data_IF_036970263233
#
_entry.id   IF_036970263233
#
_cell.length_a   1.000
_cell.length_b   1.000
_cell.length_c   1.000
_cell.angle_alpha   90.00
_cell.angle_beta   90.00
_cell.angle_gamma   90.00
#
_symmetry.space_group_name_H-M   'P 1'
#
loop_
_entity.id
_entity.type
_entity.pdbx_description
1 polymer ?
#
# COMPACT_ATOMS: atom_id res chain seq x y z
N UNK A 1 -28.70 11.08 9.68
CA UNK A 1 -26.59 11.89 9.59
C UNK A 1 -26.98 11.38 8.34
N UNK A 2 -26.48 12.45 7.06
CA UNK A 2 -26.40 12.64 5.66
C UNK A 2 -25.30 11.49 5.65
N UNK A 3 -25.18 10.30 4.90
CA UNK A 3 -23.87 9.68 4.63
C UNK A 3 -22.74 11.08 3.75
N UNK A 4 -21.48 10.94 4.12
CA UNK A 4 -20.72 11.80 3.42
C UNK A 4 -20.50 11.15 2.25
N UNK A 5 -20.55 10.17 1.34
CA UNK A 5 -20.31 9.53 0.40
C UNK A 5 -21.26 9.70 0.03
N UNK A 6 -21.82 9.36 -1.67
CA UNK A 6 -22.54 9.47 -2.63
C UNK A 6 -23.43 8.56 -2.56
N UNK A 7 -24.58 8.35 -2.77
CA UNK A 7 -25.01 7.36 -3.14
C UNK A 7 -24.78 6.74 -4.44
N UNK A 8 -25.15 5.42 -4.67
CA UNK A 8 -25.04 4.45 -6.00
C UNK A 8 -25.48 5.33 -7.43
N UNK A 9 -26.85 5.68 -6.92
CA UNK A 9 -27.58 6.78 -8.20
C UNK A 9 -27.10 7.81 -8.15
N UNK A 10 -26.44 8.94 -7.34
CA UNK A 10 -25.68 10.04 -7.34
C UNK A 10 -24.34 9.44 -8.35
N UNK A 11 -23.74 8.75 -7.85
CA UNK A 11 -22.35 7.97 -8.46
C UNK A 11 -22.71 8.41 -9.54
N UNK A 12 -23.43 7.39 -10.43
CA UNK A 12 -23.60 6.74 -11.68
C UNK A 12 -24.14 7.88 -12.52
N UNK A 13 -25.08 8.99 -12.05
CA UNK A 13 -25.36 10.35 -12.88
C UNK A 13 -23.93 11.14 -12.72
N UNK A 14 -23.39 11.17 -11.63
CA UNK A 14 -22.19 11.89 -11.71
C UNK A 14 -20.91 11.53 -12.58
N UNK A 15 -20.87 10.10 -12.90
CA UNK A 15 -19.58 9.91 -13.72
C UNK A 15 -20.08 10.09 -15.14
N UNK A 16 -21.89 9.97 -15.48
CA UNK A 16 -22.25 10.58 -16.91
C UNK A 16 -22.09 12.22 -17.01
N UNK A 17 -21.94 12.88 -15.89
CA UNK A 17 -21.73 14.44 -16.30
C UNK A 17 -20.26 14.55 -16.25
N UNK A 18 -19.88 13.67 -15.75
CA UNK A 18 -18.32 13.97 -15.01
C UNK A 18 -17.49 13.59 -16.56
N UNK A 19 -17.96 12.55 -17.63
CA UNK A 19 -17.51 12.10 -18.53
C UNK A 19 -17.52 13.68 -19.52
N UNK A 20 -18.84 14.32 -19.41
CA UNK A 20 -19.06 15.13 -21.05
C UNK A 20 -17.91 16.34 -20.17
N UNK A 21 -18.23 16.66 -18.96
CA UNK A 21 -16.66 17.56 -18.11
C UNK A 21 -15.74 17.51 -18.24
N UNK A 22 -15.34 16.24 -18.45
CA UNK A 22 -14.02 16.37 -18.99
C UNK A 22 -13.47 16.20 -20.35
N UNK A 23 -14.10 15.98 -21.06
CA UNK A 23 -14.00 15.91 -22.29
C UNK A 23 -14.16 17.37 -23.09
N UNK A 24 -14.86 18.00 -22.33
CA UNK A 24 -15.02 20.06 -23.06
C UNK A 24 -14.65 20.87 -22.11
N UNK A 25 -14.36 20.16 -20.59
CA UNK A 25 -13.93 21.42 -19.42
C UNK A 25 -14.76 22.27 -19.59
N UNK A 26 -15.73 21.83 -19.73
CA UNK A 26 -17.03 22.88 -19.73
C UNK A 26 -18.30 21.98 -18.26
N UNK A 27 -18.72 23.13 -17.55
CA UNK A 27 -19.68 22.21 -16.32
C UNK A 27 -20.91 22.50 -17.43
N UNK A 28 -21.44 21.49 -18.15
CA UNK A 28 -22.62 21.63 -19.09
C UNK A 28 -23.83 21.17 -18.59
N UNK A 29 -24.63 21.93 -18.17
CA UNK A 29 -26.29 21.60 -18.02
C UNK A 29 -26.86 20.28 -18.85
N UNK A 30 -27.60 19.51 -18.47
CA UNK A 30 -28.10 18.57 -19.44
C UNK A 30 -29.31 17.96 -18.73
N UNK A 31 -30.36 17.87 -19.90
CA UNK A 31 -31.74 17.96 -19.22
C UNK A 31 -31.88 16.43 -18.37
N UNK A 32 -32.66 16.73 -17.37
CA UNK A 32 -32.78 15.22 -16.70
C UNK A 32 -33.51 14.02 -17.23
N UNK A 33 -34.60 14.44 -18.45
CA UNK A 33 -35.17 13.27 -19.43
C UNK A 33 -33.92 12.74 -20.12
N UNK A 34 -32.98 13.78 -20.54
CA UNK A 34 -31.95 12.77 -21.43
C UNK A 34 -30.71 11.64 -20.46
N UNK A 35 -30.33 12.29 -19.14
CA UNK A 35 -29.50 11.76 -18.36
C UNK A 35 -30.43 10.37 -18.43
N UNK A 36 -31.87 10.23 -17.36
CA UNK A 36 -32.16 9.36 -17.18
C UNK A 36 -32.58 8.07 -18.36
N UNK A 37 -32.89 8.35 -19.54
CA UNK A 37 -32.97 7.56 -20.89
C UNK A 37 -31.38 6.58 -21.30
N UNK A 38 -30.25 7.72 -21.07
CA UNK A 38 -29.13 7.25 -20.98
C UNK A 38 -28.87 6.52 -20.29
N UNK A 39 -29.12 6.50 -19.11
CA UNK A 39 -28.81 5.52 -17.48
C UNK A 39 -29.91 4.56 -17.78
N UNK A 40 -30.95 4.34 -18.50
CA UNK A 40 -32.16 3.20 -18.18
C UNK A 40 -32.77 3.37 -16.78
N UNK A 41 -32.89 4.69 -16.23
CA UNK A 41 -33.93 5.32 -15.52
C UNK A 41 -34.88 5.09 -15.71
N UNK A 42 -35.97 4.70 -15.19
CA UNK A 42 -37.12 4.25 -15.69
C UNK A 42 -37.91 5.85 -14.95
N UNK A 43 -39.37 6.31 -15.88
CA UNK A 43 -39.59 7.21 -15.48
C UNK A 43 -40.86 6.34 -14.24
N UNK A 44 -40.53 6.97 -13.06
CA UNK A 44 -41.46 7.09 -11.76
C UNK A 44 -40.48 6.51 -10.88
N UNK A 45 -39.33 5.93 -10.90
CA UNK A 45 -38.24 5.87 -10.37
C UNK A 45 -37.93 6.62 -8.94
N UNK A 46 -37.48 6.32 -7.15
CA UNK A 46 -37.53 8.00 -6.95
C UNK A 46 -35.81 8.19 -7.31
N UNK A 47 -35.91 9.44 -7.41
CA UNK A 47 -35.01 10.21 -7.51
C UNK A 47 -34.57 11.62 -6.82
N UNK A 48 -35.48 11.51 -5.37
CA UNK A 48 -35.39 12.03 -4.35
C UNK A 48 -33.63 12.41 -3.78
N UNK A 49 -33.63 11.60 -4.09
CA UNK A 49 -31.44 11.43 -3.88
C UNK A 49 -31.16 12.45 -4.42
N UNK A 50 -31.23 12.19 -5.66
CA UNK A 50 -30.59 13.58 -6.84
C UNK A 50 -30.98 14.96 -6.55
N UNK A 51 -32.20 15.08 -5.99
CA UNK A 51 -32.69 16.64 -6.20
C UNK A 51 -32.32 17.61 -4.58
N UNK A 52 -31.71 16.68 -3.55
CA UNK A 52 -31.42 16.78 -2.27
C UNK A 52 -29.63 16.85 -2.54
N UNK A 53 -29.32 16.24 -3.24
CA UNK A 53 -27.75 15.93 -3.58
C UNK A 53 -26.50 17.58 -3.61
N UNK A 54 -25.61 17.28 -2.78
CA UNK A 54 -25.10 18.31 -2.63
C UNK A 54 -23.91 18.57 -3.66
N UNK A 55 -24.00 16.91 -4.58
CA UNK A 55 -23.08 16.92 -5.66
C UNK A 55 -23.35 17.51 -7.29
N UNK A 56 -24.84 17.72 -7.06
CA UNK A 56 -25.36 18.05 -8.21
C UNK A 56 -26.32 19.76 -7.98
N UNK A 57 -26.10 20.49 -9.14
CA UNK A 57 -26.86 21.78 -9.09
C UNK A 57 -28.23 22.04 -9.89
N UNK A 58 -29.68 22.19 -9.63
CA UNK A 58 -30.54 21.71 -10.23
C UNK A 58 -30.68 23.42 -10.65
N UNK A 59 -31.18 23.22 -11.91
CA UNK A 59 -31.74 24.74 -12.65
C UNK A 59 -32.66 24.49 -13.47
N UNK A 60 -33.55 25.22 -13.91
CA UNK A 60 -34.29 24.87 -15.35
C UNK A 60 -33.39 25.63 -16.49
N UNK A 61 -34.27 24.84 -17.41
CA UNK A 61 -33.45 25.83 -19.02
C UNK A 61 -35.10 25.78 -19.49
N UNK A 62 -34.92 27.09 -19.45
CA UNK A 62 -36.80 26.76 -20.18
C UNK A 62 -37.90 26.35 -19.24
N UNK A 63 -38.41 25.20 -19.98
CA UNK A 63 -39.23 23.93 -19.71
C UNK A 63 -38.28 22.66 -18.77
N UNK A 64 -37.72 22.84 -18.69
CA UNK A 64 -37.26 21.58 -18.79
C UNK A 64 -36.17 21.40 -17.61
N UNK A 65 -36.51 20.48 -16.69
CA UNK A 65 -35.03 20.60 -15.56
C UNK A 65 -34.08 19.92 -16.16
N UNK A 66 -33.02 20.56 -15.37
CA UNK A 66 -31.21 20.37 -15.99
C UNK A 66 -30.60 19.97 -14.36
N UNK A 67 -29.97 18.86 -14.65
CA UNK A 67 -28.87 18.56 -13.66
C UNK A 67 -27.08 19.53 -14.40
N UNK A 68 -26.37 19.77 -13.60
CA UNK A 68 -25.07 19.76 -14.00
C UNK A 68 -24.15 19.37 -12.44
N UNK A 69 -22.63 19.15 -12.51
CA UNK A 69 -22.33 18.88 -11.26
C UNK A 69 -21.95 19.94 -10.73
N UNK A 70 -22.17 20.08 -8.63
CA UNK A 70 -22.24 21.16 -8.15
C UNK A 70 -20.07 21.02 -8.95
N UNK A 71 -19.63 22.11 -7.67
CA UNK A 71 -18.33 22.13 -7.24
C UNK A 71 -18.08 21.14 -6.60
N UNK A 72 -18.59 20.68 -5.86
CA UNK A 72 -18.26 19.55 -4.68
C UNK A 72 -18.54 18.11 -5.64
N UNK A 73 -19.45 17.97 -6.29
CA UNK A 73 -19.53 16.99 -7.51
C UNK A 73 -18.26 16.69 -7.94
N UNK A 74 -17.66 17.89 -8.80
CA UNK A 74 -16.47 18.12 -9.92
C UNK A 74 -15.33 17.63 -8.98
N UNK A 75 -15.40 18.15 -7.29
CA UNK A 75 -13.87 17.93 -6.25
C UNK A 75 -14.08 16.95 -6.25
N UNK A 76 -14.87 15.79 -5.78
CA UNK A 76 -15.20 14.61 -5.54
C UNK A 76 -14.98 13.52 -6.63
N UNK A 77 -15.59 13.96 -8.01
CA UNK A 77 -15.50 12.86 -8.87
C UNK A 77 -13.45 13.26 -9.91
N UNK A 78 -13.18 14.58 -9.39
CA UNK A 78 -11.37 14.77 -9.75
C UNK A 78 -10.47 14.07 -8.69
N UNK A 79 -11.04 13.41 -7.60
CA UNK A 79 -10.13 12.92 -6.43
C UNK A 79 -10.77 11.29 -7.03
N UNK A 80 -11.74 11.01 -6.77
CA UNK A 80 -12.49 9.78 -7.38
C UNK A 80 -11.46 9.00 -8.66
N UNK A 81 -11.40 9.97 -9.76
CA UNK A 81 -10.80 9.88 -11.42
C UNK A 81 -9.24 10.11 -11.19
N UNK A 82 -8.43 10.43 -10.19
CA UNK A 82 -7.02 10.58 -10.13
C UNK A 82 -6.63 9.32 -9.42
N UNK A 83 -7.50 8.87 -8.18
CA UNK A 83 -7.12 7.05 -7.46
C UNK A 83 -7.45 6.33 -8.57
N UNK A 84 -8.44 6.35 -9.38
CA UNK A 84 -8.49 5.43 -10.16
C UNK A 84 -7.52 5.38 -11.05
N UNK A 85 -7.16 6.71 -11.84
CA UNK A 85 -5.60 6.46 -12.61
C UNK A 85 -4.41 5.70 -12.05
N UNK A 86 -4.18 6.51 -11.03
CA UNK A 86 -2.87 5.84 -10.34
C UNK A 86 -2.87 3.90 -10.03
N UNK A 87 -4.25 3.50 -9.67
CA UNK A 87 -4.59 2.29 -9.62
C UNK A 87 -4.69 1.76 -10.80
N UNK A 88 -5.39 2.43 -11.97
CA UNK A 88 -5.16 1.50 -13.25
C UNK A 88 -3.31 1.52 -13.43
N UNK A 89 -2.94 2.33 -13.50
CA UNK A 89 -1.12 2.94 -13.87
C UNK A 89 -0.78 1.16 -13.53
N UNK A 90 -0.74 1.52 -11.98
CA UNK A 90 -0.20 0.23 -10.90
C UNK A 90 -0.50 -1.30 -11.64
N UNK A 91 -1.56 -1.80 -12.21
CA UNK A 91 -2.15 -2.55 -12.47
C UNK A 91 -1.38 -3.14 -14.02
N UNK A 92 -0.53 -1.75 -14.25
CA UNK A 92 -0.23 -2.21 -15.74
C UNK A 92 -0.92 -1.53 -17.22
N UNK A 93 -2.06 -1.02 -16.94
CA UNK A 93 -3.48 -0.34 -17.48
C UNK A 93 -2.42 0.46 -18.29
N UNK A 94 -2.80 0.33 -19.98
CA UNK A 94 -2.30 1.20 -20.87
C UNK A 94 -3.98 1.96 -20.92
N UNK A 95 -3.16 3.73 -21.26
CA UNK A 95 -3.71 5.12 -21.75
C UNK A 95 -3.49 5.38 -22.77
N UNK A 96 -4.16 5.62 -23.88
CA UNK A 96 -4.29 6.02 -25.11
C UNK A 96 -5.15 7.45 -25.11
N UNK A 97 -4.70 9.03 -25.51
CA UNK A 97 -5.09 9.90 -26.17
C UNK A 97 -6.07 10.52 -24.33
N UNK A 98 -5.52 10.00 -23.23
CA UNK A 98 -5.99 10.24 -22.36
C UNK A 98 -7.39 9.26 -21.65
N UNK A 99 -7.30 8.31 -22.55
CA UNK A 99 -8.24 7.17 -21.86
C UNK A 99 -7.86 5.98 -21.44
N UNK A 100 -8.47 5.03 -20.58
CA UNK A 100 -8.04 3.85 -19.90
C UNK A 100 -8.91 2.80 -20.78
N UNK A 101 -8.08 2.39 -21.72
CA UNK A 101 -8.01 1.83 -22.76
C UNK A 101 -8.57 0.11 -22.23
N UNK A 102 -8.26 -0.40 -21.68
CA UNK A 102 -7.93 -1.55 -20.94
C UNK A 102 -9.23 -1.92 -20.12
N UNK A 103 -10.64 -2.44 -20.48
CA UNK A 103 -11.63 -2.46 -19.47
C UNK A 103 -11.25 -3.24 -18.33
N UNK A 104 -11.24 -4.15 -17.89
CA UNK A 104 -10.87 -5.02 -17.30
C UNK A 104 -10.26 -3.75 -15.97
N UNK A 105 -8.94 -3.35 -16.63
CA UNK A 105 -8.09 -3.22 -15.37
C UNK A 105 -9.13 -1.82 -14.71
N UNK A 106 -9.48 -1.39 -15.89
CA UNK A 106 -10.43 0.06 -15.19
C UNK A 106 -11.46 -0.35 -14.12
N UNK A 107 -11.69 -1.68 -14.28
CA UNK A 107 -12.98 -1.84 -13.46
C UNK A 107 -12.91 -2.47 -12.53
N UNK A 108 -11.83 -2.98 -12.46
CA UNK A 108 -10.70 -3.04 -10.77
C UNK A 108 -9.77 -2.45 -10.25
N UNK A 109 -9.46 -1.27 -10.69
CA UNK A 109 -9.19 -0.29 -9.81
C UNK A 109 -10.22 0.91 -9.83
N UNK A 110 -11.55 0.91 -10.57
CA UNK A 110 -12.96 1.81 -10.23
C UNK A 110 -13.11 0.82 -9.01
N UNK A 111 -13.51 -0.16 -8.43
CA UNK A 111 -13.81 -0.88 -7.67
C UNK A 111 -13.36 -0.53 -6.21
N UNK A 112 -11.70 -0.60 -6.63
CA UNK A 112 -10.78 -0.36 -5.51
C UNK A 112 -11.14 1.29 -4.97
N UNK A 113 -11.03 2.39 -6.06
CA UNK A 113 -11.04 3.48 -5.42
C UNK A 113 -12.43 3.66 -5.01
N UNK A 114 -13.46 3.36 -5.02
CA UNK A 114 -15.03 3.26 -4.57
C UNK A 114 -14.69 2.73 -3.29
N UNK A 115 -13.77 1.80 -2.43
CA UNK A 115 -13.64 1.25 -1.42
C UNK A 115 -12.81 2.52 -0.27
N UNK A 116 -12.26 2.86 -1.24
CA UNK A 116 -11.01 3.77 -0.96
C UNK A 116 -11.08 5.46 -0.41
N UNK A 117 -12.06 5.69 -1.38
CA UNK A 117 -12.45 7.14 -1.37
C UNK A 117 -12.94 7.82 0.04
N UNK A 118 -14.16 6.86 0.42
CA UNK A 118 -14.34 6.92 1.94
C UNK A 118 -13.57 6.99 3.10
N UNK A 119 -12.52 6.52 2.80
CA UNK A 119 -11.19 6.12 4.18
C UNK A 119 -10.35 7.49 3.65
N UNK A 120 -10.12 8.28 2.60
CA UNK A 120 -9.54 9.27 2.18
C UNK A 120 -10.27 10.52 2.60
N UNK A 121 -11.08 10.50 2.28
CA UNK A 121 -12.58 11.65 2.53
C UNK A 121 -12.10 11.91 3.98
N UNK A 122 -12.48 11.12 5.38
CA UNK A 122 -12.44 11.81 6.44
C UNK A 122 -11.40 11.91 6.91
N UNK A 123 -10.33 11.62 6.27
CA UNK A 123 -8.75 12.23 6.59
C UNK A 123 -8.19 13.35 5.49
N UNK A 124 -8.79 14.07 4.83
CA UNK A 124 -8.79 14.80 3.62
C UNK A 124 -9.82 16.35 4.53
N UNK A 125 -9.12 16.72 5.02
CA UNK A 125 -9.70 18.30 5.35
C UNK A 125 -10.17 18.71 4.26
N UNK A 126 -11.35 19.03 3.96
CA UNK A 126 -11.58 19.60 2.60
C UNK A 126 -10.75 20.80 2.09
N UNK A 127 -9.60 20.75 0.85
CA UNK A 127 -8.73 21.22 0.84
C UNK A 127 -9.72 22.51 0.02
N UNK A 128 -9.90 23.47 0.52
CA UNK A 128 -10.12 24.99 0.23
C UNK A 128 -8.61 25.09 0.29
N UNK A 129 -8.15 25.09 -0.77
CA UNK A 129 -6.43 25.35 -1.13
C UNK A 129 -7.12 26.17 -2.57
N UNK A 130 -6.65 27.07 -1.95
CA UNK A 130 -6.66 28.29 -3.63
C UNK A 130 -5.44 27.62 -4.61
N UNK A 131 -5.89 27.01 -5.74
CA UNK A 131 -4.49 26.35 -6.43
C UNK A 131 -3.97 27.24 -7.00
N UNK A 132 -2.34 27.33 -6.80
CA UNK A 132 -1.61 28.31 -6.63
C UNK A 132 -1.58 28.93 -8.60
N UNK A 133 -1.57 29.58 -9.17
CA UNK A 133 -1.11 29.73 -10.35
C UNK A 133 -0.33 31.14 -11.02
N UNK A 134 0.64 30.97 -11.99
CA UNK A 134 1.49 32.01 -12.07
C UNK A 134 0.94 33.76 -11.90
N UNK A 135 -0.19 33.38 -11.92
CA UNK A 135 -0.82 35.18 -12.12
C UNK A 135 -1.31 35.53 -10.84
N UNK A 136 -0.85 34.05 -10.09
CA UNK A 136 -1.25 35.13 -8.70
C UNK A 136 -0.09 34.91 -7.62
N UNK A 137 1.10 34.27 -8.16
CA UNK A 137 2.55 34.04 -7.78
C UNK A 137 2.87 35.38 -7.13
N UNK A 138 3.18 36.02 -6.39
CA UNK A 138 3.94 37.35 -5.80
C UNK A 138 5.06 37.43 -6.61
N UNK A 139 5.77 38.80 -6.65
CA UNK A 139 6.87 38.98 -7.59
C UNK A 139 8.26 38.48 -6.55
N UNK A 140 8.77 36.74 -7.01
CA UNK A 140 9.77 36.00 -5.93
C UNK A 140 8.66 34.91 -5.30
N UNK A 141 9.45 33.63 -4.90
CA UNK A 141 9.31 32.57 -4.42
C UNK A 141 8.35 32.92 -3.02
N UNK A 142 7.29 32.45 -2.68
CA UNK A 142 7.09 32.55 -1.57
C UNK A 142 8.00 32.03 0.39
N UNK A 143 8.42 32.87 0.73
CA UNK A 143 9.65 32.47 1.54
C UNK A 143 8.77 31.96 2.55
N UNK A 144 7.49 32.71 2.98
CA UNK A 144 7.12 31.73 4.50
C UNK A 144 5.95 31.43 4.40
N UNK A 145 5.92 30.23 3.19
CA UNK A 145 5.25 29.03 3.13
C UNK A 145 5.71 28.23 3.87
N UNK A 146 4.53 27.23 5.13
CA UNK A 146 4.93 26.14 5.86
C UNK A 146 5.66 24.92 4.95
N UNK A 147 6.18 23.87 5.15
CA UNK A 147 6.71 23.09 3.87
C UNK A 147 5.56 21.90 3.12
N UNK A 148 4.22 22.00 3.98
CA UNK A 148 3.63 21.44 2.82
C UNK A 148 3.13 22.26 2.26
N UNK A 149 2.31 23.50 2.15
CA UNK A 149 2.64 24.67 1.56
C UNK A 149 3.45 24.67 0.42
N UNK A 150 4.68 24.60 0.75
CA UNK A 150 5.84 24.46 -0.74
C UNK A 150 5.72 23.68 -1.24
N UNK A 151 5.60 22.40 -0.90
CA UNK A 151 4.88 21.37 -1.67
C UNK A 151 4.22 21.75 -2.50
N UNK A 152 2.75 21.99 -2.38
CA UNK A 152 1.58 22.05 -2.70
C UNK A 152 1.83 22.96 -3.89
N UNK A 153 2.58 24.43 -3.54
CA UNK A 153 3.04 25.39 -5.11
C UNK A 153 4.10 24.80 -5.97
N UNK A 154 5.12 24.32 -5.32
CA UNK A 154 6.11 23.08 -6.53
C UNK A 154 5.16 22.80 -7.67
N UNK A 155 3.97 21.69 -7.04
CA UNK A 155 3.11 20.78 -7.63
C UNK A 155 2.51 21.28 -8.41
N UNK A 156 1.64 22.39 -7.74
CA UNK A 156 0.46 23.35 -8.67
C UNK A 156 1.73 23.97 -9.95
N UNK A 157 2.36 24.53 -9.94
CA UNK A 157 3.17 24.64 -10.79
C UNK A 157 3.75 23.97 -12.01
N UNK A 158 4.37 22.95 -11.22
CA UNK A 158 4.90 21.57 -12.48
C UNK A 158 3.63 21.54 -13.45
N UNK A 159 2.60 21.00 -12.66
CA UNK A 159 1.34 20.88 -13.49
C UNK A 159 0.63 21.79 -14.40
N UNK A 160 0.93 22.90 -13.83
CA UNK A 160 0.52 24.17 -15.01
C UNK A 160 1.73 24.23 -16.44
N UNK A 161 3.10 24.07 -16.03
CA UNK A 161 3.53 23.80 -16.74
C UNK A 161 3.84 22.54 -17.98
N UNK A 162 3.03 21.79 -17.24
CA UNK A 162 2.83 20.34 -18.20
C UNK A 162 1.87 20.68 -19.12
N UNK A 163 0.83 21.22 -18.19
CA UNK A 163 -0.43 21.49 -19.23
C UNK A 163 -0.13 22.61 -20.42
N UNK A 164 0.61 23.84 -20.12
CA UNK A 164 0.38 24.57 -21.06
C UNK A 164 1.87 24.38 -22.45
N UNK A 165 2.83 23.13 -21.93
CA UNK A 165 3.42 22.86 -22.84
C UNK A 165 2.72 21.67 -23.36
N UNK A 166 2.24 20.71 -23.10
CA UNK A 166 1.30 20.24 -23.80
C UNK A 166 -0.19 20.64 -24.98
N UNK A 167 -0.44 21.99 -24.44
CA UNK A 167 -1.32 22.54 -24.78
C UNK A 167 -0.76 23.56 -26.07
N UNK A 168 0.34 23.00 -26.34
CA UNK A 168 1.70 23.91 -27.36
C UNK A 168 1.57 25.60 -27.36
N UNK A 169 1.12 26.19 -26.03
CA UNK A 169 1.31 27.61 -25.84
C UNK A 169 3.03 27.87 -25.47
N UNK A 170 4.00 27.81 -26.26
CA UNK A 170 4.57 28.02 -26.09
C UNK A 170 5.47 29.79 -25.55
N UNK A 171 5.33 30.56 -24.49
CA UNK A 171 6.27 31.62 -24.43
C UNK A 171 7.37 31.03 -23.00
N UNK A 172 8.25 31.31 -23.97
CA UNK A 172 9.59 30.64 -23.17
C UNK A 172 10.09 31.69 -22.27
N UNK A 173 9.52 32.98 -22.04
CA UNK A 173 9.99 33.73 -21.32
C UNK A 173 9.28 33.37 -19.76
N UNK A 174 8.15 32.79 -19.85
CA UNK A 174 7.05 32.53 -19.19
C UNK A 174 7.84 30.86 -18.50
N UNK A 175 8.02 30.10 -19.29
CA UNK A 175 8.67 28.50 -19.07
C UNK A 175 10.46 28.94 -18.30
N UNK A 176 10.75 30.01 -18.43
CA UNK A 176 11.67 30.01 -17.81
C UNK A 176 11.87 30.96 -16.39
N UNK A 177 10.84 31.76 -16.38
CA UNK A 177 10.60 32.20 -15.33
C UNK A 177 9.68 30.77 -14.30
N UNK A 178 8.40 30.05 -14.61
CA UNK A 178 8.26 28.84 -13.92
C UNK A 178 9.11 27.80 -13.53
N UNK A 179 10.50 27.78 -14.32
CA UNK A 179 11.03 26.93 -14.28
C UNK A 179 12.64 27.21 -13.39
N UNK A 180 12.66 28.55 -13.03
CA UNK A 180 13.12 28.71 -11.82
C UNK A 180 12.68 29.02 -10.63
N UNK A 181 11.39 28.91 -10.96
CA UNK A 181 10.31 29.34 -9.26
C UNK A 181 10.69 27.69 -8.69
N UNK A 182 10.07 26.61 -9.70
CA UNK A 182 10.09 25.56 -9.07
C UNK A 182 11.72 25.00 -9.02
N UNK A 183 12.72 25.82 -9.16
CA UNK A 183 14.58 24.87 -9.43
C UNK A 183 14.41 25.46 -7.72
N UNK A 184 13.90 26.80 -7.17
CA UNK A 184 14.35 27.64 -6.19
C UNK A 184 13.10 27.04 -4.79
N UNK A 185 12.43 26.53 -5.20
CA UNK A 185 11.46 26.19 -4.00
C UNK A 185 11.70 24.67 -4.18
N UNK A 186 12.82 23.97 -5.00
CA UNK A 186 13.40 22.37 -4.45
C UNK A 186 14.28 22.70 -4.00
N UNK A 187 15.03 23.91 -3.79
CA UNK A 187 16.40 23.98 -3.60
C UNK A 187 15.98 24.14 -2.06
N UNK A 188 14.96 25.10 -1.80
CA UNK A 188 14.35 25.56 -0.01
C UNK A 188 13.83 24.04 0.42
N UNK A 189 13.23 23.06 0.03
CA UNK A 189 12.84 22.19 0.32
C UNK A 189 14.28 21.43 0.89
N UNK A 190 15.17 21.63 0.14
CA UNK A 190 16.43 20.48 -0.07
C UNK A 190 17.08 21.16 1.77
N UNK A 191 16.89 22.38 1.84
CA UNK A 191 17.49 22.86 2.65
C UNK A 191 16.97 22.80 4.17
N UNK A 192 15.81 23.00 3.66
CA UNK A 192 14.62 22.76 5.28
C UNK A 192 14.84 21.23 5.49
N UNK A 193 14.93 20.31 4.48
CA UNK A 193 15.61 18.92 5.17
C UNK A 193 16.70 19.22 5.85
N UNK A 194 18.05 19.59 5.30
CA UNK A 194 18.77 19.64 5.95
C UNK A 194 19.06 19.87 6.93
N UNK A 195 18.52 20.84 7.29
CA UNK A 195 18.17 21.79 8.94
C UNK A 195 17.68 21.20 9.77
N UNK A 196 16.66 20.19 9.00
CA UNK A 196 15.70 19.44 10.30
C UNK A 196 16.66 18.15 10.58
N UNK A 197 17.75 17.44 9.78
CA UNK A 197 18.66 16.52 10.49
C UNK A 197 19.61 17.27 11.09
N UNK A 198 20.52 17.99 10.73
CA UNK A 198 21.29 18.89 11.78
C UNK A 198 20.46 18.97 13.30
N UNK A 199 19.50 19.64 12.98
CA UNK A 199 19.08 19.79 14.45
C UNK A 199 18.50 18.40 14.95
N UNK A 200 18.21 17.35 14.82
CA UNK A 200 17.84 15.78 15.29
C UNK A 200 19.19 15.49 15.41
N UNK A 201 20.28 15.97 14.86
CA UNK A 201 21.63 15.63 15.05
C UNK A 201 22.22 16.34 16.38
N UNK A 202 21.50 17.58 16.12
CA UNK A 202 22.35 17.93 17.61
C UNK A 202 21.61 17.95 19.17
N UNK A 203 20.58 17.57 19.01
CA UNK A 203 19.67 16.74 20.19
C UNK A 203 20.09 15.53 20.29
N UNK A 204 20.53 14.47 19.59
CA UNK A 204 21.15 13.29 19.67
C UNK A 204 22.29 13.33 20.18
N UNK A 205 23.28 14.20 20.12
CA UNK A 205 24.71 14.44 20.35
C UNK A 205 24.38 15.23 21.93
N UNK A 206 23.57 15.59 22.35
CA UNK A 206 23.70 16.23 24.23
C UNK A 206 23.33 14.74 24.78
N UNK A 207 22.59 13.82 24.01
CA UNK A 207 22.06 12.67 24.97
C UNK A 207 23.61 11.93 25.13
N UNK A 208 24.44 12.28 26.03
CA UNK A 208 25.82 11.61 26.29
C UNK A 208 25.40 10.82 27.59
N UNK A 209 25.81 9.55 27.45
CA UNK A 209 25.36 8.78 28.43
C UNK A 209 26.32 9.16 29.69
N UNK A 210 27.24 9.96 29.94
CA UNK A 210 28.25 10.44 31.27
C UNK A 210 27.38 11.47 31.56
N UNK A 211 25.60 11.88 31.16
CA UNK A 211 24.92 12.71 32.05
C UNK A 211 23.73 12.07 32.56
N UNK A 212 23.63 10.79 32.04
CA UNK A 212 22.50 10.20 32.90
C UNK A 212 23.05 9.27 34.48
N UNK A 213 21.87 9.70 34.89
CA UNK A 213 21.68 9.74 36.65
C UNK A 213 21.85 7.95 37.05
N UNK A 214 22.94 7.94 38.16
CA UNK A 214 23.57 6.78 38.19
C UNK A 214 22.81 5.70 38.11
N UNK A 215 21.41 5.28 38.33
CA UNK A 215 20.88 4.20 38.68
C UNK A 215 20.40 3.93 37.23
N UNK A 216 19.84 4.68 36.22
CA UNK A 216 20.21 4.46 34.69
C UNK A 216 20.88 3.77 34.24
N UNK A 217 22.44 4.51 34.57
CA UNK A 217 23.59 3.70 34.39
C UNK A 217 23.59 2.27 34.84
N UNK A 218 23.77 1.86 35.61
CA UNK A 218 23.03 0.92 36.63
C UNK A 218 21.92 -0.13 35.59
N UNK A 219 21.24 0.28 35.58
CA UNK A 219 20.12 -0.58 34.51
C UNK A 219 20.39 -0.67 33.24
N UNK A 220 20.98 0.13 32.50
CA UNK A 220 21.61 -0.25 30.98
C UNK A 220 22.79 -1.12 31.35
N UNK A 221 23.69 -0.91 32.05
CA UNK A 221 24.63 -2.43 32.46
C UNK A 221 24.12 -3.56 33.05
N UNK A 222 22.99 -3.69 33.76
CA UNK A 222 22.64 -4.98 33.93
C UNK A 222 22.04 -5.75 33.44
N UNK A 223 20.84 -5.23 32.57
CA UNK A 223 20.14 -5.22 31.10
C UNK A 223 21.48 -5.72 29.83
N UNK A 224 22.40 -5.19 29.87
CA UNK A 224 24.00 -5.34 28.86
C UNK A 224 24.24 -7.10 29.22
N UNK A 225 24.66 -7.26 30.59
CA UNK A 225 25.10 -8.27 31.71
C UNK A 225 24.06 -9.63 31.25
N UNK A 226 22.35 -9.40 31.78
CA UNK A 226 21.79 -10.32 31.35
C UNK A 226 21.27 -10.92 30.40
N UNK A 227 21.40 -9.73 29.00
CA UNK A 227 21.53 -10.63 27.78
C UNK A 227 22.60 -10.96 27.25
N UNK A 228 23.37 -10.69 27.56
CA UNK A 228 24.97 -11.69 27.25
C UNK A 228 24.90 -13.14 28.02
N UNK A 229 24.35 -13.18 29.00
CA UNK A 229 24.53 -14.28 30.10
C UNK A 229 22.80 -14.58 29.50
N UNK A 230 22.16 -14.31 28.72
CA UNK A 230 21.00 -15.25 28.37
C UNK A 230 21.20 -15.84 26.54
N UNK A 231 22.63 -14.99 26.16
CA UNK A 231 23.02 -15.33 24.83
C UNK A 231 24.01 -16.73 25.21
N UNK A 232 24.70 -16.62 26.33
CA UNK A 232 25.28 -17.59 26.73
C UNK A 232 24.98 -19.30 27.15
N UNK A 233 23.64 -18.95 27.81
CA UNK A 233 22.54 -20.05 28.35
C UNK A 233 22.25 -20.27 27.20
N UNK A 234 21.53 -19.79 26.12
CA UNK A 234 20.94 -20.20 24.79
C UNK A 234 21.71 -21.15 23.79
N UNK A 235 22.98 -20.28 23.88
CA UNK A 235 24.21 -21.31 22.99
C UNK A 235 24.65 -22.60 23.62
N UNK A 236 24.56 -22.48 24.72
CA UNK A 236 24.89 -24.05 25.48
C UNK A 236 23.68 -25.20 25.58
N UNK A 237 22.56 -24.19 25.71
CA UNK A 237 21.11 -25.37 25.45
C UNK A 237 20.79 -25.82 24.09
N UNK A 238 21.40 -24.93 23.17
CA UNK A 238 21.34 -25.51 21.79
C UNK A 238 22.27 -26.11 21.74
N UNK A 239 23.88 -26.25 21.89
CA UNK A 239 24.44 -26.81 21.84
C UNK A 239 24.31 -28.72 22.17
N UNK A 240 23.81 -28.28 23.37
CA UNK A 240 23.37 -29.81 24.13
C UNK A 240 22.24 -30.43 23.37
N UNK A 241 21.59 -29.64 23.31
CA UNK A 241 20.21 -30.36 21.86
C UNK A 241 20.67 -31.13 20.78
N UNK A 242 21.91 -30.31 20.38
CA UNK A 242 22.58 -31.63 18.62
C UNK A 242 23.01 -32.65 19.23
N UNK A 243 23.63 -32.66 20.53
CA UNK A 243 24.12 -33.71 21.18
C UNK A 243 23.34 -34.96 21.40
N UNK A 244 22.32 -34.89 21.78
CA UNK A 244 21.45 -35.95 22.58
C UNK A 244 20.56 -36.20 21.29
N UNK A 245 20.20 -35.76 20.00
CA UNK A 245 19.26 -36.02 19.14
C UNK A 245 20.53 -36.84 17.69
N UNK A 246 21.54 -36.66 18.22
CA UNK A 246 22.81 -37.36 16.83
C UNK A 246 22.82 -39.15 17.32
N UNK A 247 22.36 -39.75 18.08
CA UNK A 247 22.56 -41.14 18.65
C UNK A 247 21.63 -42.01 17.90
N UNK A 248 20.94 -41.86 17.17
CA UNK A 248 20.30 -42.89 16.49
C UNK A 248 19.83 -42.41 15.15
N UNK A 249 21.01 -42.42 14.12
CA UNK A 249 20.73 -42.32 13.14
C UNK A 249 22.52 -42.99 12.09
N UNK A 250 22.34 -44.92 12.01
CA UNK A 250 23.92 -45.15 11.39
C UNK A 250 23.45 -46.10 10.97
N UNK A 251 23.94 -46.50 9.41
CA UNK A 251 23.58 -47.34 8.71
C UNK A 251 22.35 -47.37 7.77
N UNK A 252 22.23 -47.64 6.61
CA UNK A 252 23.17 -47.89 5.67
C UNK A 252 22.65 -47.46 4.04
N UNK A 253 23.37 -46.76 3.27
CA UNK A 253 23.48 -47.40 2.06
C UNK A 253 24.54 -45.88 1.28
N UNK A 254 25.83 -47.24 0.57
CA UNK A 254 26.82 -46.24 0.26
C UNK A 254 26.99 -46.59 -1.76
N UNK A 255 27.40 -45.66 -2.31
CA UNK A 255 27.52 -45.48 -3.70
C UNK A 255 27.00 -45.08 -4.41
N UNK A 256 27.31 -43.87 -5.44
CA UNK A 256 28.16 -43.96 -6.79
C UNK A 256 28.45 -42.75 -6.60
N UNK A 257 29.39 -42.83 -7.69
CA UNK A 257 30.74 -41.65 -7.74
C UNK A 257 30.91 -40.87 -9.64
N UNK A 258 31.00 -40.05 -9.84
CA UNK A 258 30.64 -38.54 -10.95
C UNK A 258 31.45 -37.38 -10.87
N UNK A 259 32.50 -37.34 -11.02
CA UNK A 259 33.05 -36.29 -11.43
C UNK A 259 32.56 -35.20 -12.82
N UNK A 260 32.84 -34.63 -12.57
CA UNK A 260 32.83 -33.12 -13.71
C UNK A 260 32.98 -31.88 -13.72
N UNK A 261 34.08 -31.08 -14.11
CA UNK A 261 34.28 -29.47 -13.85
C UNK A 261 33.14 -28.47 -14.86
N UNK A 262 33.80 -27.90 -14.02
CA UNK A 262 34.08 -26.15 -14.67
C UNK A 262 33.70 -25.89 -16.21
N UNK A 263 32.80 -24.70 -16.13
CA UNK A 263 33.07 -23.36 -17.07
C UNK A 263 32.13 -22.09 -16.67
N UNK A 264 33.03 -21.28 -16.78
CA UNK A 264 32.56 -19.38 -16.52
C UNK A 264 31.41 -19.36 -17.26
N UNK A 265 30.94 -18.36 -16.20
CA UNK A 265 30.60 -17.26 -17.16
C UNK A 265 29.36 -16.20 -17.63
N UNK A 266 28.65 -15.71 -16.76
CA UNK A 266 27.82 -14.27 -17.38
C UNK A 266 27.58 -13.40 -16.37
N UNK A 267 28.11 -11.70 -16.80
CA UNK A 267 27.59 -11.17 -15.73
C UNK A 267 26.51 -10.06 -15.98
N UNK A 268 25.14 -10.19 -16.06
CA UNK A 268 24.00 -9.86 -16.27
C UNK A 268 23.47 -8.70 -15.35
N UNK A 269 24.63 -7.46 -14.89
CA UNK A 269 24.09 -6.31 -14.35
C UNK A 269 22.51 -5.86 -14.52
N UNK A 270 21.51 -5.95 -13.74
CA UNK A 270 20.09 -5.72 -13.55
C UNK A 270 20.50 -4.89 -12.80
N UNK A 271 20.28 -3.51 -12.48
CA UNK A 271 19.94 -2.61 -11.17
C UNK A 271 18.30 -3.07 -10.93
N UNK A 272 17.68 -4.07 -10.07
CA UNK A 272 16.87 -4.16 -9.60
C UNK A 272 16.85 -3.13 -7.99
N UNK A 273 16.28 -2.33 -8.19
CA UNK A 273 16.09 -1.32 -7.06
C UNK A 273 15.77 -2.08 -5.64
N UNK A 274 16.79 -2.45 -4.81
CA UNK A 274 16.71 -2.72 -3.87
C UNK A 274 15.47 -2.27 -2.58
N UNK A 275 14.78 -3.28 -1.59
CA UNK A 275 14.06 -2.57 -0.66
C UNK A 275 15.05 -2.19 0.24
N UNK A 276 14.99 -0.84 0.58
CA UNK A 276 16.52 -0.46 1.32
C UNK A 276 15.52 1.30 1.81
N UNK A 277 14.74 0.35 2.97
CA UNK A 277 14.14 1.41 3.63
C UNK A 277 13.21 1.21 4.52
N UNK A 278 13.18 0.10 5.06
CA UNK A 278 12.42 -0.05 6.59
C UNK A 278 12.97 0.15 7.32
N UNK A 279 13.26 1.28 7.96
CA UNK A 279 13.25 2.06 9.53
C UNK A 279 12.85 0.92 10.47
N UNK A 280 14.17 0.44 11.46
CA UNK A 280 13.62 -0.26 12.32
C UNK A 280 12.33 0.28 13.31
N UNK A 281 11.53 0.53 13.06
CA UNK A 281 10.30 0.50 13.83
C UNK A 281 10.08 -1.13 14.86
N UNK A 282 10.20 -0.44 16.11
CA UNK A 282 9.93 -2.70 16.27
C UNK A 282 8.47 -2.76 16.33
N UNK A 283 8.48 -3.81 15.33
CA UNK A 283 7.41 -4.55 15.04
C UNK A 283 6.94 -5.22 16.61
N UNK A 284 5.76 -4.96 16.68
CA UNK A 284 4.88 -5.64 17.88
C UNK A 284 4.87 -6.75 17.30
N UNK A 285 4.77 -7.51 18.54
CA UNK A 285 4.60 -9.35 18.66
C UNK A 285 3.43 -9.69 19.02
N UNK A 286 2.37 -10.41 17.54
CA UNK A 286 1.06 -10.70 18.05
C UNK A 286 1.25 -12.38 19.26
N UNK A 287 0.62 -12.06 20.80
CA UNK A 287 1.30 -12.97 21.28
C UNK A 287 0.21 -14.33 21.53
N UNK A 288 -0.96 -14.17 20.45
CA UNK A 288 -1.94 -15.45 20.34
C UNK A 288 -1.23 -16.46 19.66
N UNK A 289 -2.01 -17.34 19.35
CA UNK A 289 -2.02 -18.47 18.08
C UNK A 289 -2.82 -17.66 17.04
N UNK A 290 -1.56 -18.24 16.04
CA UNK A 290 -2.49 -17.22 14.66
C UNK A 290 -3.34 -18.25 14.09
N UNK A 291 -3.61 -19.60 14.43
CA UNK A 291 -4.64 -20.59 14.09
C UNK A 291 -6.05 -20.05 14.62
N UNK A 292 -5.98 -19.40 15.60
CA UNK A 292 -6.99 -19.05 16.58
C UNK A 292 -7.80 -17.68 15.29
N UNK A 293 -6.87 -16.69 15.07
CA UNK A 293 -7.40 -15.60 13.98
C UNK A 293 -8.00 -16.31 13.37
N UNK A 294 -7.18 -17.34 12.32
CA UNK A 294 -8.21 -18.03 11.04
C UNK A 294 -9.84 -18.52 11.50
N UNK A 295 -9.63 -18.80 12.76
CA UNK A 295 -10.94 -19.99 13.30
C UNK A 295 -11.94 -18.91 13.74
N UNK A 296 -11.57 -17.98 14.32
CA UNK A 296 -12.49 -16.45 14.60
C UNK A 296 -13.08 -15.85 13.44
N UNK A 297 -12.13 -16.26 12.40
CA UNK A 297 -12.57 -15.10 10.90
C UNK A 297 -13.51 -16.42 10.51
N UNK A 298 -13.82 -17.81 10.34
CA UNK A 298 -14.38 -18.55 9.78
C UNK A 298 -15.88 -18.48 10.47
N UNK A 299 -15.74 -17.71 11.65
CA UNK A 299 -17.38 -17.56 12.26
C UNK A 299 -17.74 -16.32 11.53
N UNK A 300 -17.18 -15.35 11.00
CA UNK A 300 -17.42 -14.42 10.21
C UNK A 300 -18.63 -14.73 8.72
N UNK A 301 -19.72 -13.66 8.53
CA UNK A 301 -20.46 -13.89 8.02
C UNK A 301 -20.31 -13.83 6.38
N UNK A 302 -19.80 -12.66 6.51
CA UNK A 302 -19.63 -11.47 5.27
C UNK A 302 -17.86 -11.68 4.93
N UNK A 303 -17.14 -11.72 3.67
CA UNK A 303 -16.05 -11.55 3.42
C UNK A 303 -15.88 -10.11 4.14
N UNK A 304 -16.19 -8.93 3.97
CA UNK A 304 -16.17 -7.91 4.43
C UNK A 304 -15.77 -7.76 6.55
N UNK A 305 -16.65 -8.12 6.97
CA UNK A 305 -16.19 -8.83 8.12
C UNK A 305 -14.66 -9.36 8.45
N UNK A 306 -14.92 -10.39 7.48
CA UNK A 306 -13.34 -11.52 7.57
C UNK A 306 -12.30 -10.13 6.99
N UNK A 307 -12.21 -9.77 6.44
CA UNK A 307 -11.35 -8.54 5.61
C UNK A 307 -11.45 -7.13 7.29
N UNK A 308 -11.80 -6.92 7.32
CA UNK A 308 -12.24 -6.10 9.18
C UNK A 308 -11.71 -6.42 9.75
N UNK A 309 -11.65 -7.58 9.99
CA UNK A 309 -11.18 -8.56 11.17
C UNK A 309 -9.82 -8.54 11.41
N UNK A 310 -9.31 -9.10 10.42
CA UNK A 310 -7.56 -9.29 10.25
C UNK A 310 -6.71 -7.77 9.79
N UNK A 311 -7.32 -7.03 9.29
CA UNK A 311 -7.26 -5.58 9.33
C UNK A 311 -6.09 -4.67 10.44
N UNK A 312 -6.50 -5.65 11.85
CA UNK A 312 -6.34 -5.08 13.10
C UNK A 312 -4.76 -5.78 13.46
N UNK A 313 -4.58 -7.04 12.64
CA UNK A 313 -3.20 -7.60 12.88
C UNK A 313 -2.41 -7.64 11.68
N UNK A 314 -2.55 -6.78 11.17
CA UNK A 314 -1.71 -6.81 9.26
C UNK A 314 -0.13 -5.73 9.73
N UNK A 315 0.46 -6.52 9.41
CA UNK A 315 1.84 -5.72 10.21
C UNK A 315 2.91 -5.81 11.30
N UNK A 316 1.78 -6.96 12.38
CA UNK A 316 2.36 -7.95 13.55
C UNK A 316 2.95 -9.10 13.30
N UNK A 317 4.43 -9.32 13.75
CA UNK A 317 5.06 -10.46 13.85
C UNK A 317 4.27 -11.42 14.67
N UNK A 318 4.30 -12.70 14.16
CA UNK A 318 4.00 -13.99 14.77
C UNK A 318 5.14 -15.26 14.63
N UNK A 319 5.42 -15.67 16.16
CA UNK A 319 5.97 -16.78 16.38
C UNK A 319 5.54 -17.72 17.07
N UNK A 320 5.31 -19.13 15.87
CA UNK A 320 3.96 -20.07 16.58
C UNK A 320 4.76 -21.21 15.32
N UNK A 321 3.88 -22.43 15.92
CA UNK A 321 4.46 -24.31 15.39
C UNK A 321 2.97 -24.24 14.67
N UNK A 322 3.37 -25.44 13.67
CA UNK A 322 2.90 -25.87 12.74
C UNK A 322 3.40 -27.01 12.27
N UNK A 323 2.25 -27.37 11.28
CA UNK A 323 2.86 -28.46 10.34
C UNK A 323 3.37 -28.33 8.68
N UNK A 324 4.15 -28.42 8.22
CA UNK A 324 4.33 -27.95 6.78
C UNK A 324 3.07 -29.39 6.20
N UNK A 325 2.21 -28.93 5.86
CA UNK A 325 1.57 -30.23 4.64
C UNK A 325 1.72 -30.74 2.96
N UNK A 326 2.08 -28.69 2.63
CA UNK A 326 2.29 -28.70 1.62
C UNK A 326 2.99 -27.44 1.00
N UNK A 327 4.00 -27.71 -0.06
CA UNK A 327 5.08 -27.01 -0.81
C UNK A 327 4.58 -26.49 -1.86
N UNK A 328 4.39 -25.46 -2.28
CA UNK A 328 4.32 -25.17 -3.69
C UNK A 328 5.24 -24.13 -4.46
N UNK A 329 5.79 -24.99 -5.21
CA UNK A 329 6.79 -24.23 -6.20
C UNK A 329 6.01 -23.21 -6.79
N UNK A 330 6.74 -21.90 -6.97
CA UNK A 330 6.07 -20.80 -7.52
C UNK A 330 5.91 -20.76 -9.00
N UNK A 331 7.35 -21.66 -9.80
CA UNK A 331 7.74 -21.32 -10.62
C UNK A 331 7.86 -19.90 -11.33
N UNK A 332 7.59 -19.53 -12.48
CA UNK A 332 7.92 -18.38 -12.89
C UNK A 332 6.34 -17.42 -12.86
N UNK A 333 5.49 -17.60 -11.66
CA UNK A 333 4.32 -17.08 -11.82
C UNK A 333 4.55 -16.15 -11.12
N UNK A 334 4.33 -14.55 -11.77
CA UNK A 334 4.08 -13.22 -10.70
C UNK A 334 2.74 -14.19 -9.50
N UNK A 335 3.09 -13.71 -7.76
CA UNK A 335 2.04 -14.17 -7.21
C UNK A 335 1.37 -12.38 -6.71
N UNK A 336 0.15 -12.26 -6.16
CA UNK A 336 0.12 -10.59 -5.78
C UNK A 336 0.50 -9.72 -6.52
N UNK A 337 1.14 -9.85 -7.75
CA UNK A 337 1.76 -8.24 -8.03
C UNK A 337 2.80 -8.43 -7.51
N UNK A 338 3.60 -8.64 -6.43
CA UNK A 338 4.73 -8.77 -5.96
C UNK A 338 6.05 -9.05 -6.95
N UNK A 339 6.57 -8.42 -7.65
CA UNK A 339 7.45 -9.50 -8.22
C UNK A 339 8.68 -10.15 -7.43
N UNK A 340 8.41 -11.33 -7.55
CA UNK A 340 9.75 -11.80 -6.59
C UNK A 340 9.38 -13.14 -6.34
N UNK A 341 10.42 -14.17 -6.21
CA UNK A 341 10.11 -15.71 -6.65
C UNK A 341 9.43 -15.96 -5.18
N UNK A 342 8.40 -16.15 -4.84
CA UNK A 342 8.08 -16.73 -3.43
C UNK A 342 7.58 -18.63 -3.14
N UNK A 343 8.63 -19.33 -2.58
CA UNK A 343 7.45 -20.47 -1.96
C UNK A 343 6.77 -20.24 -1.39
N UNK A 344 5.72 -21.08 -1.31
CA UNK A 344 3.73 -20.61 -0.57
C UNK A 344 3.70 -22.31 -0.24
N UNK A 345 3.66 -21.97 1.06
CA UNK A 345 3.68 -23.45 2.30
C UNK A 345 2.50 -23.14 2.70
N UNK A 346 2.03 -24.43 2.63
CA UNK A 346 0.75 -24.67 3.47
C UNK A 346 0.93 -24.98 4.86
N UNK A 347 0.56 -24.66 5.55
CA UNK A 347 0.88 -25.26 7.36
C UNK A 347 -0.18 -25.24 8.52
N UNK A 348 -0.47 -26.41 8.41
CA UNK A 348 -1.87 -26.70 9.33
C UNK A 348 -1.37 -26.51 11.06
N UNK A 349 -2.28 -26.71 11.80
CA UNK A 349 -2.46 -26.53 13.09
C UNK A 349 -2.00 -27.95 13.72
N UNK A 350 -1.20 -27.97 15.15
CA UNK A 350 -0.80 -28.79 15.67
C UNK A 350 -1.66 -29.50 16.55
N UNK A 351 -2.52 -28.81 16.87
CA UNK A 351 -3.62 -29.33 17.90
C UNK A 351 -4.89 -30.02 16.93
N UNK A 352 -5.29 -29.16 15.98
CA UNK A 352 -6.57 -29.40 15.29
C UNK A 352 -6.09 -29.81 13.89
N UNK A 353 -6.77 -31.45 13.30
CA UNK A 353 -6.45 -32.03 12.09
C UNK A 353 -7.28 -31.22 11.09
N UNK A 354 -8.73 -30.38 11.61
CA UNK A 354 -9.96 -29.81 10.43
C UNK A 354 -9.45 -28.56 10.97
N UNK A 355 -8.86 -27.80 11.11
CA UNK A 355 -8.84 -26.32 11.29
C UNK A 355 -8.38 -25.80 9.93
N UNK A 356 -8.63 -24.64 9.63
CA UNK A 356 -7.87 -23.49 8.82
C UNK A 356 -6.50 -23.82 9.22
N UNK A 357 -6.11 -23.88 8.02
CA UNK A 357 -4.43 -23.40 7.57
C UNK A 357 -4.19 -22.07 7.51
N UNK A 358 -3.07 -22.13 7.44
CA UNK A 358 -2.40 -20.62 6.73
C UNK A 358 -1.79 -20.97 5.92
N UNK A 359 -1.31 -19.89 4.88
CA UNK A 359 -0.64 -19.41 4.23
C UNK A 359 0.74 -19.03 4.05
N UNK A 360 1.83 -19.41 4.31
CA UNK A 360 3.46 -18.87 4.45
C UNK A 360 4.00 -19.05 3.30
N UNK A 361 4.72 -17.20 2.90
CA UNK A 361 5.25 -16.82 1.43
C UNK A 361 7.05 -16.90 2.11
N UNK A 362 7.43 -17.69 1.69
CA UNK A 362 8.71 -18.12 1.78
C UNK A 362 9.91 -17.38 0.32
N UNK A 363 11.37 -16.80 0.79
CA UNK A 363 11.89 -16.58 0.07
C UNK A 363 12.34 -16.98 -0.74
N UNK A 364 13.15 -16.64 -2.00
CA UNK A 364 13.61 -17.35 -3.05
C UNK A 364 15.02 -17.80 -2.46
N UNK A 365 15.39 -17.40 -1.26
CA UNK A 365 16.60 -18.30 -0.65
C UNK A 365 16.45 -19.76 0.22
N UNK A 366 15.10 -19.62 0.37
CA UNK A 366 14.54 -21.05 1.10
C UNK A 366 14.65 -22.09 0.36
N UNK A 367 14.24 -21.67 -1.20
CA UNK A 367 13.84 -22.73 -1.94
C UNK A 367 14.09 -24.28 -1.73
N UNK A 368 16.00 -24.45 -1.69
CA UNK A 368 16.46 -25.59 -1.68
C UNK A 368 16.34 -26.30 -0.11
N UNK A 369 15.82 -25.65 0.64
CA UNK A 369 15.52 -26.07 2.07
C UNK A 369 14.41 -26.75 2.30
N UNK A 370 13.67 -25.73 1.73
CA UNK A 370 11.97 -26.96 1.73
C UNK A 370 11.88 -27.46 1.17
N UNK A 371 12.24 -27.57 -0.45
CA UNK A 371 12.45 -29.18 -1.22
C UNK A 371 13.07 -30.11 -0.57
N UNK A 372 14.07 -29.62 0.17
CA UNK A 372 14.56 -31.08 1.13
C UNK A 372 13.69 -31.76 2.57
N UNK A 373 12.50 -30.45 2.75
CA UNK A 373 11.55 -31.27 3.92
C UNK A 373 10.85 -32.40 3.46
N UNK A 374 10.95 -33.75 4.08
CA UNK A 374 9.82 -34.93 4.75
C UNK A 374 8.77 -33.96 5.08
N UNK A 375 7.66 -33.88 3.93
CA UNK A 375 6.12 -32.91 4.75
C UNK A 375 5.24 -34.58 4.67
N UNK A 376 4.46 -34.76 5.99
CA UNK A 376 4.45 -33.37 6.70
C UNK A 376 5.96 -33.31 7.78
N UNK A 377 5.67 -32.13 8.24
CA UNK A 377 6.98 -31.62 8.80
C UNK A 377 6.05 -30.43 10.16
N UNK A 378 6.57 -30.96 11.61
CA UNK A 378 6.53 -30.09 12.33
C UNK A 378 7.70 -29.25 11.82
N UNK A 379 7.54 -27.63 12.90
CA UNK A 379 7.85 -26.73 12.50
C UNK A 379 7.68 -25.38 13.43
N UNK A 380 8.71 -24.74 14.34
CA UNK A 380 8.77 -23.46 14.92
C UNK A 380 8.99 -22.40 13.43
N UNK A 381 8.06 -21.48 13.32
CA UNK A 381 8.50 -20.52 11.90
C UNK A 381 8.10 -18.71 12.78
N UNK A 382 9.03 -18.45 12.43
CA UNK A 382 8.91 -16.81 12.58
C UNK A 382 7.73 -15.82 10.92
N UNK A 383 7.19 -15.37 11.10
CA UNK A 383 6.28 -14.74 9.92
C UNK A 383 5.95 -13.22 10.19
N UNK A 384 5.30 -12.07 9.28
CA UNK A 384 4.37 -11.43 9.48
C UNK A 384 3.28 -11.10 9.12
N UNK A 385 2.26 -10.67 9.59
CA UNK A 385 1.01 -10.78 9.05
C UNK A 385 0.75 -10.36 7.84
N UNK A 386 0.10 -10.43 6.54
CA UNK A 386 0.09 -9.72 5.09
C UNK A 386 -1.42 -9.09 4.99
N UNK A 387 -1.92 -10.27 4.88
CA UNK A 387 -3.52 -9.83 4.54
C UNK A 387 -3.94 -10.97 4.17
N UNK A 388 -5.35 -10.91 3.74
CA UNK A 388 -6.34 -12.05 3.90
C UNK A 388 -6.93 -12.14 2.27
N UNK A 389 -6.69 -13.13 1.53
CA UNK A 389 -7.16 -13.32 0.56
C UNK A 389 -8.60 -14.05 0.69
N UNK A 390 -9.66 -13.27 -0.53
CA UNK A 390 -11.17 -13.43 -0.29
C UNK A 390 -11.11 -15.23 -0.77
N UNK A 391 -11.57 -16.18 0.91
CA UNK A 391 -11.42 -17.05 1.57
C UNK A 391 -11.25 -17.33 2.72
N UNK A 392 -10.84 -16.66 3.59
CA UNK A 392 -10.84 -16.45 5.00
C UNK A 392 -9.43 -16.98 5.41
N UNK A 393 -8.32 -17.03 4.91
CA UNK A 393 -7.09 -17.65 5.10
C UNK A 393 -6.37 -16.31 5.72
N UNK A 394 -5.52 -16.81 6.77
CA UNK A 394 -4.65 -15.84 6.77
C UNK A 394 -3.17 -16.01 5.91
N UNK A 395 -2.73 -15.03 5.59
CA UNK A 395 -1.84 -15.39 4.47
C UNK A 395 -0.30 -14.33 5.19
N UNK A 396 0.86 -14.82 5.84
CA UNK A 396 2.01 -14.44 6.02
C UNK A 396 3.13 -14.24 5.19
N UNK A 397 3.76 -13.42 5.18
CA UNK A 397 4.88 -12.69 4.56
C UNK A 397 6.07 -13.45 5.68
N UNK A 398 7.17 -12.97 4.78
CA UNK A 398 8.70 -13.35 5.21
C UNK A 398 9.01 -14.29 6.25
N UNK A 399 8.56 -15.37 5.88
CA UNK A 399 8.50 -16.54 6.97
C UNK A 399 10.16 -17.15 6.83
N UNK A 400 10.24 -17.25 7.84
CA UNK A 400 11.68 -18.28 8.28
C UNK A 400 11.21 -19.05 9.49
N UNK A 401 11.58 -20.39 8.72
CA UNK A 401 11.47 -21.60 9.76
C UNK A 401 12.84 -21.27 10.73
N UNK A 402 12.56 -21.89 12.29
CA UNK A 402 13.57 -22.22 13.05
C UNK A 402 14.75 -23.00 13.28
#
# INVERSE_FOLDING_TARGET
MNSLAPSSQELTVMEFLYRDYRKRKQNTKKKTSDIFRELNICNGQDVSTLNDSKYFKKSLDSTYETFQLSEAGIRYMDNLYSIILHRYEDLGGAIKNGEMVNRDKFSRAYKWAQSNINTTAENTKPINRERWSTDHIPDGYPQECNTDQLKNVIQDLNDEYVMKKKGGKHNKIWEDIILQQIKSGNEELKQRRQSNREHVEDKTEKFSIKDLPLWLKYTVAIVTILGVVWAIVWGIFTYVGQQVNGVNTSQTNQQHLGNGDNVAGDKNIYNGSTASDITTDKKVLYEGNIFNLSLEAENLKTSIEKENYFKKFVGLLVNTNGYITDIYDPGNNTFGGIAGIYYQVRIDDTEHKDTPYIMCAFDASWGKKLESLNVPFETEFTATIDNVQPGSRVWLYNCVLK
#
